data_IF_838048586319
#
_entry.id   IF_838048586319
#
_cell.length_a   1.000
_cell.length_b   1.000
_cell.length_c   1.000
_cell.angle_alpha   90.00
_cell.angle_beta   90.00
_cell.angle_gamma   90.00
#
_symmetry.space_group_name_H-M   'P 1'
#
loop_
_entity.id
_entity.type
_entity.pdbx_description
1 polymer ?
#
# COMPACT_ATOMS: atom_id res chain seq x y z
N UNK A 1 29.02 34.36 37.68
CA UNK A 1 27.42 33.91 37.68
C UNK A 1 27.33 33.21 36.50
N UNK A 2 27.51 32.12 36.87
CA UNK A 2 26.72 30.73 36.96
C UNK A 2 25.65 30.66 35.36
N UNK A 3 25.74 29.74 34.59
CA UNK A 3 25.30 28.32 35.29
C UNK A 3 26.32 27.04 34.53
N UNK A 4 26.71 26.34 35.20
CA UNK A 4 26.71 24.90 34.76
C UNK A 4 26.07 24.16 34.23
N UNK A 5 26.10 23.75 33.06
CA UNK A 5 25.14 22.70 32.46
C UNK A 5 25.49 21.22 32.94
N UNK A 6 24.40 21.23 33.74
CA UNK A 6 23.71 19.19 34.63
C UNK A 6 24.24 18.63 33.57
N UNK A 7 25.08 17.62 33.32
CA UNK A 7 25.22 16.81 32.10
C UNK A 7 24.47 15.80 33.39
N UNK A 8 23.42 15.09 33.16
CA UNK A 8 22.69 13.71 34.10
C UNK A 8 23.28 12.42 33.40
N UNK A 9 24.09 12.33 34.32
CA UNK A 9 24.38 10.69 33.87
C UNK A 9 23.39 9.53 33.63
N UNK A 10 23.47 9.41 32.56
CA UNK A 10 22.21 8.57 32.07
C UNK A 10 22.27 7.10 32.36
N UNK A 11 22.09 6.44 33.66
CA UNK A 11 21.74 4.68 33.56
C UNK A 11 20.42 4.34 32.67
N UNK A 12 21.73 3.71 31.89
CA UNK A 12 20.48 2.81 31.05
C UNK A 12 19.29 2.20 31.10
N UNK A 13 18.32 3.42 30.46
CA UNK A 13 16.91 3.40 31.06
C UNK A 13 16.16 2.15 29.81
N UNK A 14 15.64 1.06 30.47
CA UNK A 14 15.16 0.13 30.02
C UNK A 14 13.62 0.07 29.43
N UNK A 15 13.50 0.57 28.05
CA UNK A 15 12.69 0.85 27.30
C UNK A 15 11.51 -0.49 27.14
N UNK A 16 10.13 -0.54 27.74
CA UNK A 16 8.98 -1.56 27.62
C UNK A 16 9.20 -1.70 26.14
N UNK A 17 8.86 -3.19 25.38
CA UNK A 17 8.57 -3.62 23.82
C UNK A 17 7.43 -2.68 23.27
N UNK A 18 6.38 -2.80 24.51
CA UNK A 18 5.14 -1.89 23.78
C UNK A 18 5.61 -0.21 23.60
N UNK A 19 6.49 0.02 24.39
CA UNK A 19 6.90 1.91 24.20
C UNK A 19 7.74 1.86 22.76
N UNK A 20 8.79 1.25 22.77
CA UNK A 20 9.16 0.82 21.39
C UNK A 20 8.67 0.51 19.91
N UNK A 21 7.62 -0.31 20.13
CA UNK A 21 6.68 -0.22 19.10
C UNK A 21 6.30 0.85 18.85
N UNK A 22 5.14 1.52 19.72
CA UNK A 22 4.68 2.84 19.58
C UNK A 22 5.45 4.11 19.13
N UNK A 23 6.60 3.85 19.32
CA UNK A 23 7.45 5.13 18.73
C UNK A 23 8.03 4.82 17.15
N UNK A 24 8.15 3.73 17.23
CA UNK A 24 8.51 2.74 15.79
C UNK A 24 7.07 3.73 15.21
N UNK A 25 6.07 2.92 15.21
CA UNK A 25 4.78 2.93 14.55
C UNK A 25 4.50 4.62 13.88
N UNK A 26 4.49 5.46 15.10
CA UNK A 26 4.73 6.86 14.81
C UNK A 26 5.06 7.61 14.17
N UNK A 27 7.05 7.00 14.20
CA UNK A 27 7.55 7.18 13.09
C UNK A 27 7.35 7.26 11.49
N UNK A 28 6.50 6.02 11.36
CA UNK A 28 6.40 5.29 9.99
C UNK A 28 5.46 6.03 9.67
N UNK A 29 4.25 6.50 10.73
CA UNK A 29 2.76 7.30 10.62
C UNK A 29 3.38 8.35 9.82
N UNK A 30 4.53 9.43 10.03
CA UNK A 30 4.92 10.37 9.57
C UNK A 30 4.59 11.37 10.66
N UNK A 31 3.97 11.07 11.99
CA UNK A 31 3.61 11.79 12.90
C UNK A 31 4.78 12.59 13.35
N UNK A 32 5.98 12.80 13.13
CA UNK A 32 7.32 13.61 13.24
C UNK A 32 8.58 12.71 12.68
N UNK A 33 9.55 13.52 12.96
CA UNK A 33 11.37 13.22 12.26
C UNK A 33 11.72 12.89 13.56
N UNK A 34 12.28 11.75 13.73
CA UNK A 34 13.63 11.64 14.43
C UNK A 34 14.17 12.40 15.65
N UNK A 35 14.23 13.95 14.82
CA UNK A 35 14.58 14.68 15.80
C UNK A 35 13.61 14.89 17.07
N UNK A 36 12.15 15.20 16.55
CA UNK A 36 11.08 15.73 16.88
C UNK A 36 10.61 14.81 17.68
N UNK A 37 10.67 13.59 17.72
CA UNK A 37 10.11 12.41 18.84
C UNK A 37 11.31 12.16 19.67
N UNK A 38 12.47 12.50 19.28
CA UNK A 38 13.80 12.63 20.05
C UNK A 38 13.42 13.69 21.28
N UNK A 39 13.16 14.87 21.12
CA UNK A 39 12.91 16.16 22.00
C UNK A 39 11.53 16.05 22.54
N UNK A 40 10.45 14.94 22.25
CA UNK A 40 9.51 14.67 23.23
C UNK A 40 9.43 13.57 23.81
N UNK A 41 10.19 12.44 23.42
CA UNK A 41 10.41 11.22 24.48
C UNK A 41 11.53 11.56 25.37
N UNK A 42 12.65 11.85 25.33
CA UNK A 42 13.98 12.35 25.88
C UNK A 42 14.67 10.82 25.24
N UNK A 43 14.74 10.97 24.58
CA UNK A 43 14.96 9.52 24.09
C UNK A 43 16.34 9.53 22.61
N UNK A 44 17.23 9.18 22.86
CA UNK A 44 18.65 9.56 21.86
C UNK A 44 17.92 9.12 20.49
N UNK A 45 18.07 9.71 19.56
CA UNK A 45 17.35 9.71 17.62
C UNK A 45 18.23 8.43 17.54
N UNK A 46 19.47 7.88 17.62
CA UNK A 46 20.00 6.38 17.21
C UNK A 46 19.03 5.33 18.17
N UNK A 47 18.59 5.58 19.52
CA UNK A 47 17.75 4.23 19.94
C UNK A 47 16.86 4.35 19.23
N UNK A 48 15.55 5.82 18.57
CA UNK A 48 14.69 5.63 18.11
C UNK A 48 14.65 5.12 16.50
N UNK A 49 15.79 5.15 15.98
CA UNK A 49 16.40 4.46 14.52
C UNK A 49 16.77 3.41 14.46
N UNK A 50 17.16 2.46 15.87
CA UNK A 50 17.46 0.92 16.08
C UNK A 50 16.12 0.71 16.39
N UNK A 51 15.10 1.31 17.07
CA UNK A 51 13.69 0.46 17.13
C UNK A 51 12.82 0.47 15.46
N UNK A 52 12.64 1.39 15.22
CA UNK A 52 12.32 1.82 13.77
C UNK A 52 12.99 0.41 13.09
N UNK A 53 14.31 0.74 12.54
CA UNK A 53 14.24 -0.67 12.25
C UNK A 53 14.51 -1.99 12.73
N UNK A 54 14.45 -2.35 13.66
CA UNK A 54 13.60 -3.52 14.71
C UNK A 54 12.23 -3.76 13.98
N UNK A 55 11.65 -2.93 14.26
CA UNK A 55 10.16 -3.44 14.01
C UNK A 55 9.42 -2.65 13.05
N UNK A 56 10.16 -2.20 11.24
CA UNK A 56 9.77 -1.71 10.52
C UNK A 56 9.31 -2.93 9.78
N UNK A 57 9.83 -4.24 9.73
CA UNK A 57 9.42 -5.57 9.28
C UNK A 57 8.51 -5.93 9.63
N UNK A 58 7.85 -6.07 11.02
CA UNK A 58 6.76 -5.94 11.57
C UNK A 58 5.09 -5.42 11.85
N UNK A 59 6.10 -4.37 11.66
CA UNK A 59 5.02 -3.26 11.19
C UNK A 59 4.46 -2.92 9.72
N UNK A 60 5.43 -3.19 8.95
CA UNK A 60 5.11 -3.28 6.89
C UNK A 60 3.98 -4.69 6.91
N UNK A 61 4.56 -5.83 7.79
CA UNK A 61 3.46 -7.08 7.52
C UNK A 61 2.06 -6.90 7.92
N UNK A 62 2.11 -6.07 9.06
CA UNK A 62 0.64 -6.07 9.23
C UNK A 62 0.35 -4.17 9.65
N UNK A 63 -0.09 -3.85 8.84
CA UNK A 63 -0.15 -2.25 8.93
C UNK A 63 -1.50 -2.52 9.71
N UNK A 64 -1.26 -1.37 10.53
CA UNK A 64 -1.88 -0.51 11.06
C UNK A 64 -3.51 -0.07 10.47
N UNK A 65 -4.53 -0.84 10.47
CA UNK A 65 -5.95 -0.16 9.73
C UNK A 65 -5.93 2.01 9.89
N UNK A 66 -5.27 2.16 10.43
CA UNK A 66 -5.10 3.53 10.26
C UNK A 66 -4.34 4.10 8.81
N UNK A 67 -3.39 3.10 8.44
CA UNK A 67 -2.62 3.52 7.29
C UNK A 67 -3.30 3.50 5.84
N UNK A 68 -4.84 3.21 5.48
CA UNK A 68 -5.25 3.21 4.51
C UNK A 68 -5.86 4.82 4.02
N UNK A 69 -5.15 5.57 4.40
CA UNK A 69 -5.32 7.08 3.67
C UNK A 69 -4.19 7.66 3.60
N UNK A 70 -3.05 8.19 3.04
CA UNK A 70 -2.31 8.89 2.81
C UNK A 70 -1.11 8.49 1.84
N UNK A 71 -1.17 8.55 0.80
CA UNK A 71 0.21 8.63 -0.61
C UNK A 71 0.72 9.69 -0.23
N UNK A 72 1.74 10.19 0.46
CA UNK A 72 2.42 11.01 0.13
C UNK A 72 3.79 10.15 0.18
N UNK A 73 4.81 10.57 -0.93
CA UNK A 73 5.97 9.74 -1.80
C UNK A 73 7.17 9.13 -0.29
N UNK A 74 7.61 7.96 -0.56
CA UNK A 74 9.16 7.61 0.17
C UNK A 74 10.22 8.41 -0.77
N UNK A 75 10.97 8.81 0.28
CA UNK A 75 12.49 9.26 -0.03
C UNK A 75 13.38 7.88 -0.41
N UNK A 76 14.21 7.65 -1.79
CA UNK A 76 15.15 6.94 -2.02
C UNK A 76 15.98 6.75 -1.02
N UNK A 77 16.33 5.69 -0.07
CA UNK A 77 17.92 4.99 -0.05
C UNK A 77 18.02 3.90 -0.31
N UNK A 78 18.82 3.77 -1.59
CA UNK A 78 19.17 3.12 -2.42
C UNK A 78 20.56 1.58 -1.83
N UNK A 79 19.69 0.24 -1.76
CA UNK A 79 20.29 -0.71 -1.35
C UNK A 79 20.27 -1.62 -2.39
N UNK A 80 21.18 -2.29 -2.57
CA UNK A 80 21.36 -3.16 -3.73
C UNK A 80 20.95 -4.66 -3.92
N UNK A 81 19.71 -4.49 -3.72
CA UNK A 81 18.33 -6.21 -4.06
C UNK A 81 17.06 -5.83 -4.56
N UNK A 82 16.65 -4.23 -4.86
CA UNK A 82 15.84 -3.69 -5.23
C UNK A 82 15.47 -3.54 -7.01
N UNK A 83 16.82 -3.76 -7.62
CA UNK A 83 16.40 -4.06 -9.37
C UNK A 83 15.46 -5.08 -9.89
N UNK A 84 15.78 -6.03 -9.07
CA UNK A 84 14.30 -7.22 -9.87
C UNK A 84 13.12 -7.21 -9.37
N UNK A 85 12.92 -6.40 -8.12
CA UNK A 85 11.72 -6.40 -7.74
C UNK A 85 11.02 -5.39 -8.69
N UNK A 86 11.19 -4.11 -8.98
CA UNK A 86 11.32 -3.67 -9.69
C UNK A 86 10.85 -3.60 -11.05
N UNK A 87 12.03 -3.96 -11.94
CA UNK A 87 11.38 -4.81 -12.94
C UNK A 87 10.27 -6.24 -13.10
N UNK A 88 10.04 -6.82 -12.13
CA UNK A 88 8.94 -7.91 -12.37
C UNK A 88 7.70 -7.21 -11.93
N UNK A 89 7.27 -6.14 -10.91
CA UNK A 89 6.62 -4.81 -10.97
C UNK A 89 6.12 -4.91 -12.12
N UNK A 90 6.83 -3.91 -12.54
CA UNK A 90 6.31 -3.64 -14.38
C UNK A 90 6.08 -3.91 -15.30
N UNK A 91 7.04 -5.27 -15.49
CA UNK A 91 6.19 -6.55 -16.41
C UNK A 91 4.56 -7.15 -16.03
N UNK A 92 4.69 -7.30 -14.64
CA UNK A 92 3.27 -8.15 -13.94
C UNK A 92 1.83 -6.59 -14.18
N UNK A 93 2.44 -5.75 -14.35
CA UNK A 93 1.65 -4.44 -14.55
C UNK A 93 0.94 -4.39 -16.04
N UNK A 94 2.00 -4.96 -16.47
CA UNK A 94 1.87 -4.81 -18.35
C UNK A 94 1.15 -5.80 -18.58
N UNK A 95 1.83 -6.80 -18.02
CA UNK A 95 0.31 -8.07 -18.37
C UNK A 95 -0.94 -7.90 -17.67
N UNK A 96 -1.25 -7.45 -16.57
CA UNK A 96 -2.57 -6.86 -15.99
C UNK A 96 -3.18 -6.50 -17.23
N UNK A 97 -2.60 -4.82 -17.54
CA UNK A 97 -3.02 -3.94 -18.76
C UNK A 97 -3.61 -4.97 -19.96
N UNK A 98 -2.62 -5.73 -20.59
CA UNK A 98 -2.80 -6.54 -21.94
C UNK A 98 -4.41 -7.58 -21.58
N UNK A 99 -3.99 -8.03 -20.50
CA UNK A 99 -5.53 -9.02 -19.79
C UNK A 99 -6.91 -8.23 -19.62
N UNK A 100 -6.60 -7.25 -18.83
CA UNK A 100 -7.97 -6.06 -19.22
C UNK A 100 -8.20 -5.76 -20.57
N UNK A 101 -7.38 -5.10 -21.17
CA UNK A 101 -7.89 -4.97 -22.46
C UNK A 101 -8.27 -6.10 -23.97
N UNK A 102 -7.53 -7.13 -23.60
CA UNK A 102 -8.30 -8.43 -23.90
C UNK A 102 -9.70 -8.73 -23.71
N UNK A 103 -9.69 -8.73 -21.56
CA UNK A 103 -11.40 -8.12 -21.12
C UNK A 103 -12.57 -7.46 -21.42
N UNK A 104 -11.93 -6.23 -22.36
CA UNK A 104 -12.62 -5.67 -22.22
C UNK A 104 -13.05 -5.33 -24.33
N UNK A 105 -12.01 -6.06 -24.66
CA UNK A 105 -12.50 -6.13 -26.16
C UNK A 105 -13.55 -7.37 -26.58
N UNK A 106 -13.55 -8.63 -25.52
CA UNK A 106 -14.45 -9.62 -25.57
C UNK A 106 -15.85 -9.02 -25.41
N UNK A 107 -15.73 -8.10 -24.02
CA UNK A 107 -17.01 -7.79 -23.66
C UNK A 107 -17.92 -6.94 -24.38
N UNK A 108 -16.82 -5.96 -25.34
CA UNK A 108 -16.96 -5.00 -26.39
C UNK A 108 -17.66 -5.92 -27.67
N UNK A 109 -17.07 -6.93 -28.00
CA UNK A 109 -17.54 -8.11 -28.91
C UNK A 109 -18.97 -8.51 -28.39
N UNK A 110 -19.14 -9.05 -27.47
CA UNK A 110 -20.54 -9.60 -26.91
C UNK A 110 -21.55 -8.87 -26.68
N UNK A 111 -21.01 -7.14 -26.65
CA UNK A 111 -22.49 -6.47 -26.83
C UNK A 111 -22.80 -6.07 -28.26
N UNK A 112 -21.97 -6.32 -29.03
CA UNK A 112 -22.14 -5.63 -30.51
C UNK A 112 -22.91 -7.27 -30.94
N UNK A 113 -22.63 -8.70 -30.64
CA UNK A 113 -22.70 -9.45 -30.99
C UNK A 113 -25.06 -9.15 -30.28
N UNK A 114 -25.21 -9.39 -29.58
CA UNK A 114 -26.30 -8.78 -28.62
C UNK A 114 -26.66 -7.74 -29.62
N UNK A 115 -26.73 -6.76 -29.56
CA UNK A 115 -27.36 -5.57 -30.59
C UNK A 115 -27.67 -6.06 -32.40
N UNK A 116 -26.52 -6.87 -32.42
CA UNK A 116 -26.88 -7.42 -33.78
C UNK A 116 -27.83 -8.30 -34.17
N UNK A 117 -28.60 -8.97 -32.80
CA UNK A 117 -29.53 -9.96 -32.50
C UNK A 117 -30.53 -9.00 -32.89
N UNK A 118 -30.54 -8.53 -31.93
CA UNK A 118 -31.89 -7.04 -31.44
C UNK A 118 -32.09 -7.08 -32.88
N UNK A 119 -31.64 -6.19 -33.36
CA UNK A 119 -31.72 -5.56 -34.85
C UNK A 119 -32.30 -6.08 -35.65
N UNK A 120 -31.36 -7.42 -35.69
CA UNK A 120 -32.45 -8.34 -36.94
C UNK A 120 -33.34 -9.42 -36.26
N UNK A 121 -33.77 -9.35 -35.26
CA UNK A 121 -34.87 -10.06 -34.28
C UNK A 121 -36.08 -8.73 -34.63
N UNK A 122 -36.23 -7.76 -34.55
CA UNK A 122 -36.65 -6.38 -34.61
C UNK A 122 -37.36 -5.92 -36.37
N UNK A 123 -36.32 -6.33 -36.80
CA UNK A 123 -36.08 -5.49 -38.47
C UNK A 123 -36.66 -6.46 -39.17
N UNK A 124 -36.86 -7.86 -38.77
CA UNK A 124 -37.27 -8.77 -39.88
C UNK A 124 -38.09 -9.79 -39.71
N UNK A 125 -38.51 -9.68 -37.76
CA UNK A 125 -39.28 -10.83 -36.92
C UNK A 125 -38.64 -12.37 -37.48
N UNK A 126 -37.56 -12.60 -37.25
CA UNK A 126 -36.84 -13.86 -37.62
C UNK A 126 -36.53 -14.04 -36.16
N UNK A 127 -36.84 -15.41 -35.31
CA UNK A 127 -36.45 -15.29 -34.05
C UNK A 127 -34.75 -16.13 -33.67
N UNK A 128 -33.74 -15.60 -33.35
CA UNK A 128 -32.76 -15.97 -33.67
C UNK A 128 -32.30 -16.46 -32.14
N UNK A 129 -32.35 -16.11 -31.12
CA UNK A 129 -32.43 -16.56 -30.04
C UNK A 129 -33.56 -17.53 -29.44
N UNK A 130 -33.13 -18.69 -28.87
CA UNK A 130 -34.12 -19.21 -27.96
C UNK A 130 -34.90 -18.98 -26.71
N UNK A 131 -36.00 -18.54 -26.84
CA UNK A 131 -36.93 -17.51 -25.84
C UNK A 131 -37.28 -18.80 -24.58
N UNK A 132 -36.73 -18.44 -23.60
CA UNK A 132 -36.39 -19.21 -22.20
C UNK A 132 -38.26 -19.15 -21.86
N UNK A 133 -38.56 -20.35 -22.29
CA UNK A 133 -40.43 -21.00 -22.15
C UNK A 133 -40.74 -22.13 -23.10
N UNK A 134 -40.41 -23.13 -22.50
CA UNK A 134 -41.57 -24.19 -22.77
C UNK A 134 -42.50 -24.24 -21.53
N UNK A 135 -43.70 -24.11 -21.72
CA UNK A 135 -44.98 -24.20 -20.48
C UNK A 135 -44.77 -25.58 -20.13
N UNK A 136 -44.55 -25.81 -18.61
CA UNK A 136 -44.66 -26.98 -18.12
C UNK A 136 -46.45 -27.74 -18.46
#
# INVERSE_FOLDING_TARGET
MSQKKQTSVTSPRKFTRVFKLEVATRYLRGDGSYRSLSKELGVGKTQIFSWVHTFANEINANPPEAMKMSSAQPKKLENSSCHKKADEVTALTRELEQMRKELAYERMRATAYEHMIEIAENRWNIEIRKKAGAKQ
#
